data_IF_681287632499
#
_entry.id   IF_681287632499
#
_cell.length_a   1.000
_cell.length_b   1.000
_cell.length_c   1.000
_cell.angle_alpha   90.00
_cell.angle_beta   90.00
_cell.angle_gamma   90.00
#
_symmetry.space_group_name_H-M   'P 1'
#
loop_
_entity.id
_entity.type
_entity.pdbx_description
1 polymer ?
#
# COMPACT_ATOMS: atom_id res chain seq x y z
N UNK A 1 -11.99 -5.41 -9.77
CA UNK A 1 -12.30 -4.99 -7.88
C UNK A 1 -11.01 -5.42 -7.20
N UNK A 2 -9.95 -4.81 -6.90
CA UNK A 2 -8.64 -5.27 -6.23
C UNK A 2 -8.74 -4.56 -4.39
N UNK A 3 -9.85 -3.86 -4.37
CA UNK A 3 -9.61 -2.79 -2.79
C UNK A 3 -9.71 -3.75 -2.01
N UNK A 4 -10.20 -5.40 -1.68
CA UNK A 4 -10.43 -6.03 -0.90
C UNK A 4 -8.48 -6.19 -0.73
N UNK A 5 -8.41 -6.93 -2.38
CA UNK A 5 -7.25 -7.82 -2.33
C UNK A 5 -5.73 -6.56 -1.64
N UNK A 6 -5.87 -5.45 -2.24
CA UNK A 6 -4.53 -4.35 -1.44
C UNK A 6 -4.91 -4.12 -0.36
N UNK A 7 -6.42 -4.16 0.55
CA UNK A 7 -6.66 -4.04 2.34
C UNK A 7 -6.09 -5.39 2.63
N UNK A 8 -6.41 -6.29 2.32
CA UNK A 8 -5.73 -7.78 2.43
C UNK A 8 -3.94 -8.01 2.88
N UNK A 9 -2.84 -7.45 1.44
CA UNK A 9 -2.07 -7.61 1.47
C UNK A 9 -1.85 -6.63 2.11
N UNK A 10 -2.15 -5.04 2.37
CA UNK A 10 -1.19 -4.20 3.52
C UNK A 10 -1.54 -4.77 5.00
N UNK A 11 -3.11 -5.39 5.35
CA UNK A 11 -3.18 -6.00 6.50
C UNK A 11 -1.72 -7.23 6.75
N UNK A 12 -1.64 -8.05 5.73
CA UNK A 12 -0.96 -8.93 5.45
C UNK A 12 0.89 -8.67 5.86
N UNK A 13 1.25 -7.62 5.82
CA UNK A 13 2.32 -7.32 6.23
C UNK A 13 2.75 -7.27 7.54
N UNK A 14 1.66 -7.20 8.42
CA UNK A 14 1.92 -7.00 9.77
C UNK A 14 2.21 -8.33 10.73
N UNK A 15 1.18 -9.00 10.21
CA UNK A 15 1.37 -10.76 10.71
C UNK A 15 2.72 -11.66 9.92
N UNK A 16 2.86 -11.48 8.52
CA UNK A 16 3.79 -12.17 7.83
C UNK A 16 5.32 -11.70 7.73
N UNK A 17 6.24 -12.48 8.75
CA UNK A 17 7.19 -11.89 8.45
C UNK A 17 7.79 -12.02 7.24
N UNK A 18 7.33 -13.19 6.36
CA UNK A 18 8.54 -13.45 4.72
C UNK A 18 8.09 -12.40 4.11
N UNK A 19 6.63 -12.06 4.14
CA UNK A 19 6.01 -11.41 2.87
C UNK A 19 6.07 -10.26 3.20
N UNK A 20 6.60 -9.90 4.08
CA UNK A 20 7.10 -8.13 4.59
C UNK A 20 8.50 -8.40 4.61
N UNK A 21 9.27 -9.08 4.43
CA UNK A 21 10.72 -8.89 4.15
C UNK A 21 10.92 -9.21 2.83
N UNK A 22 9.87 -9.60 1.86
CA UNK A 22 9.87 -9.84 0.44
C UNK A 22 9.31 -8.39 0.41
N UNK A 23 8.07 -7.92 0.25
CA UNK A 23 8.02 -6.23 0.19
C UNK A 23 9.07 -5.06 0.70
N UNK A 24 9.50 -5.53 1.77
CA UNK A 24 10.86 -4.51 1.75
C UNK A 24 11.89 -4.91 0.90
N UNK A 25 11.98 -5.75 0.43
CA UNK A 25 13.25 -6.17 -0.43
C UNK A 25 12.54 -5.88 -2.27
N UNK A 26 12.27 -6.37 -2.31
CA UNK A 26 11.36 -6.12 -3.90
C UNK A 26 9.76 -6.59 -3.74
N UNK A 27 9.03 -5.20 -3.66
CA UNK A 27 7.94 -4.75 -3.67
C UNK A 27 7.27 -4.95 -4.69
N UNK A 28 7.52 -5.50 -5.86
CA UNK A 28 7.40 -5.17 -7.88
C UNK A 28 6.97 -6.91 -7.74
N UNK A 29 8.48 -7.74 -7.26
CA UNK A 29 8.50 -9.15 -7.46
C UNK A 29 6.94 -9.99 -6.11
N UNK A 30 7.20 -9.46 -4.99
CA UNK A 30 6.43 -9.64 -4.01
C UNK A 30 4.68 -9.91 -3.84
N UNK A 31 4.59 -8.84 -4.84
CA UNK A 31 3.15 -8.31 -5.69
C UNK A 31 3.04 -9.02 -7.03
N UNK A 32 3.51 -9.84 -7.49
CA UNK A 32 3.40 -10.12 -9.15
C UNK A 32 2.48 -11.36 -8.94
N UNK A 33 2.32 -11.82 -8.42
CA UNK A 33 0.87 -13.40 -8.05
C UNK A 33 0.08 -12.25 -7.64
N UNK A 34 -0.25 -10.72 -7.65
CA UNK A 34 -1.67 -10.30 -6.78
C UNK A 34 -2.21 -9.89 -8.26
N UNK A 35 -3.06 -10.30 -8.24
CA UNK A 35 -4.72 -9.75 -9.29
C UNK A 35 -5.01 -8.08 -8.87
N UNK A 36 -3.97 -7.22 -9.05
CA UNK A 36 -3.85 -5.84 -9.05
C UNK A 36 -3.92 -5.82 -10.87
N UNK A 37 -5.04 -4.53 -10.44
CA UNK A 37 -4.65 -3.25 -11.94
C UNK A 37 -3.51 -2.92 -11.78
N UNK A 38 -3.23 -2.27 -13.12
CA UNK A 38 -2.14 -1.56 -13.88
C UNK A 38 -1.72 -0.04 -13.07
N UNK A 39 -3.04 0.53 -12.63
CA UNK A 39 -3.26 1.45 -11.74
C UNK A 39 -3.11 1.20 -10.47
N UNK A 40 -3.40 -0.08 -9.39
CA UNK A 40 -3.43 0.11 -8.16
C UNK A 40 -1.80 -0.33 -8.38
N UNK A 41 -1.16 -1.49 -8.82
CA UNK A 41 0.28 -1.55 -8.99
C UNK A 41 1.43 -0.19 -8.35
N UNK A 42 1.40 0.25 -9.46
CA UNK A 42 1.53 1.93 -9.98
C UNK A 42 1.63 2.36 -8.32
N UNK A 43 0.44 2.65 -8.26
CA UNK A 43 0.16 3.51 -6.82
C UNK A 43 0.80 2.66 -5.66
N UNK A 44 0.70 1.55 -5.27
CA UNK A 44 1.51 0.94 -4.21
C UNK A 44 3.08 0.94 -4.36
N UNK A 45 3.50 0.71 -5.99
CA UNK A 45 4.85 0.72 -5.71
C UNK A 45 5.48 1.87 -5.23
N UNK A 46 4.85 3.11 -6.03
CA UNK A 46 5.05 4.49 -6.03
C UNK A 46 4.99 5.01 -4.37
N UNK A 47 4.28 3.89 -3.73
CA UNK A 47 3.53 4.94 -2.46
C UNK A 47 2.53 5.80 -2.61
N UNK A 48 1.99 5.58 -3.34
CA UNK A 48 1.21 6.61 -3.74
C UNK A 48 -0.43 6.29 -2.68
N UNK A 49 -0.19 6.90 -1.53
CA UNK A 49 -1.34 6.59 -0.53
C UNK A 49 -2.52 7.59 -1.13
N UNK A 50 -2.73 8.46 -1.63
CA UNK A 50 -3.58 9.48 -1.87
C UNK A 50 -3.90 8.77 -2.75
N UNK A 51 -3.54 8.52 -3.93
CA UNK A 51 -4.37 7.19 -5.22
C UNK A 51 -5.26 6.44 -4.51
N UNK A 52 -4.20 5.47 -3.56
CA UNK A 52 -4.70 4.37 -3.12
C UNK A 52 -5.44 4.61 -2.36
N UNK A 53 -6.35 5.62 -1.70
CA UNK A 53 -7.29 6.34 -1.21
C UNK A 53 -8.42 6.35 -1.53
N UNK A 54 -8.24 7.20 -2.68
CA UNK A 54 -8.86 7.56 -3.47
C UNK A 54 -9.98 6.46 -4.67
N UNK A 55 -8.86 5.63 -4.63
CA UNK A 55 -9.60 3.48 -5.19
C UNK A 55 -9.95 3.15 -4.38
N UNK A 56 -10.31 3.84 -2.69
CA UNK A 56 -11.03 3.02 -1.50
C UNK A 56 -10.53 1.91 -0.64
N UNK A 57 -8.84 2.18 -0.77
CA UNK A 57 -8.27 1.40 0.25
C UNK A 57 -8.27 2.74 1.49
N UNK A 58 -8.40 1.50 2.16
CA UNK A 58 -8.71 2.38 3.97
C UNK A 58 -7.44 2.59 4.67
N UNK A 59 -7.50 4.28 4.97
CA UNK A 59 -6.75 5.21 5.23
C UNK A 59 -5.58 3.98 6.48
N UNK A 60 -6.60 3.61 7.33
CA UNK A 60 -5.77 3.08 8.52
C UNK A 60 -4.86 2.00 8.40
N UNK A 61 -5.75 1.24 7.01
CA UNK A 61 -4.56 -0.34 6.87
C UNK A 61 -3.34 0.42 5.86
N UNK A 62 -3.56 1.51 4.88
CA UNK A 62 -2.22 1.91 4.52
C UNK A 62 -1.44 2.39 5.45
N UNK A 63 -1.92 3.41 6.27
CA UNK A 63 -0.70 2.74 7.51
C UNK A 63 0.36 1.94 8.14
N UNK A 64 -0.39 0.47 7.88
CA UNK A 64 0.44 -0.23 7.98
C UNK A 64 1.91 -0.52 7.57
N UNK A 65 1.82 0.03 6.29
CA UNK A 65 2.62 0.10 5.75
C UNK A 65 4.19 1.00 6.09
N UNK A 66 3.65 1.73 6.64
CA UNK A 66 4.37 2.60 7.65
C UNK A 66 5.57 2.42 8.64
N UNK A 67 4.84 1.27 8.94
CA UNK A 67 5.65 0.59 10.47
C UNK A 67 6.90 -0.09 9.92
N UNK A 68 7.06 -0.52 8.55
CA UNK A 68 8.45 -1.15 8.19
C UNK A 68 9.03 -0.37 6.64
N UNK A 69 8.81 0.90 6.30
CA UNK A 69 9.26 1.91 5.79
C UNK A 69 9.18 0.81 4.01
N UNK A 70 7.83 0.19 4.09
CA UNK A 70 7.64 -0.74 2.55
C UNK A 70 7.72 0.77 1.41
N UNK A 71 8.18 0.50 0.63
CA UNK A 71 7.76 1.43 -0.76
C UNK A 71 8.07 2.92 -0.39
N UNK A 72 9.27 3.01 -0.06
CA UNK A 72 9.58 4.30 0.93
C UNK A 72 8.67 5.00 1.94
N UNK A 73 7.99 4.36 2.38
CA UNK A 73 6.68 5.23 3.22
C UNK A 73 7.37 5.36 4.29
N UNK A 74 7.30 6.42 4.82
CA UNK A 74 7.92 6.54 6.88
C UNK A 74 6.02 6.91 6.91
N UNK A 75 6.12 7.42 8.41
CA UNK A 75 4.95 7.92 8.76
C UNK A 75 4.63 9.75 8.67
N UNK A 76 5.74 10.48 8.18
CA UNK A 76 5.74 11.56 8.07
C UNK A 76 5.40 11.77 6.34
N UNK A 77 6.12 10.72 5.53
CA UNK A 77 5.36 10.66 4.08
C UNK A 77 4.38 10.45 3.56
N UNK A 78 3.87 9.27 4.92
CA UNK A 78 1.87 8.63 4.86
C UNK A 78 1.71 10.61 5.07
N UNK A 79 1.62 10.63 5.99
CA UNK A 79 0.73 12.11 6.39
C UNK A 79 1.01 13.11 5.54
N UNK A 80 2.30 13.47 4.74
CA UNK A 80 1.87 15.08 3.64
C UNK A 80 0.56 14.15 3.06
N UNK A 81 1.66 12.62 1.79
CA UNK A 81 0.80 11.82 1.42
C UNK A 81 -0.78 12.20 1.17
N UNK A 82 -1.31 11.71 2.55
CA UNK A 82 -2.51 11.53 2.69
C UNK A 82 -3.64 12.44 2.64
N UNK A 83 -3.04 13.84 2.62
CA UNK A 83 -3.52 15.42 3.16
C UNK A 83 -3.73 15.77 1.98
N UNK A 84 -3.19 15.26 0.41
CA UNK A 84 -3.12 15.67 -0.97
C UNK A 84 -4.51 15.23 -1.84
N UNK A 85 -4.72 13.70 -0.35
CA UNK A 85 -5.69 12.69 -1.38
C UNK A 85 -7.20 13.54 -1.53
N UNK A 86 -8.22 13.80 -2.33
CA UNK A 86 -8.99 13.90 -2.37
C UNK A 86 -10.74 12.40 -1.93
N UNK A 87 -11.55 13.24 -1.10
CA UNK A 87 -12.45 12.30 -0.51
C UNK A 87 -13.33 11.22 -1.63
N UNK A 88 -12.86 10.06 -1.25
CA UNK A 88 -13.51 9.11 -2.56
C UNK A 88 -15.37 9.98 -2.39
N UNK A 89 -15.70 10.42 -2.86
CA UNK A 89 -17.33 10.86 -2.62
C UNK A 89 -18.04 9.57 -3.40
#
# INVERSE_FOLDING_TARGET
>A
MSVYALNKLCHRTLGDLDFRTAMQRNPAAAIAAYRLTAEERAALLAGDVARLYEMGVHPFILSFLTRYEICGLTAEVYSERIRAAHDPR
#
